data_IF_490497618666
#
_entry.id   IF_490497618666
#
_cell.length_a   1.000
_cell.length_b   1.000
_cell.length_c   1.000
_cell.angle_alpha   90.00
_cell.angle_beta   90.00
_cell.angle_gamma   90.00
#
_symmetry.space_group_name_H-M   'P 1'
#
loop_
_entity.id
_entity.type
_entity.pdbx_description
1 polymer ?
#
# COMPACT_ATOMS: atom_id res chain seq x y z
N UNK A 1 -12.42 4.97 6.03
CA UNK A 1 -12.94 6.49 5.44
C UNK A 1 -11.58 7.49 5.16
N UNK A 2 -11.32 7.95 5.19
CA UNK A 2 -10.22 9.02 4.74
C UNK A 2 -10.32 10.71 5.50
N UNK A 3 -11.61 10.18 6.46
CA UNK A 3 -11.78 11.75 6.92
C UNK A 3 -11.03 11.67 8.26
N UNK A 4 -10.49 12.71 8.72
CA UNK A 4 -9.65 12.59 10.62
C UNK A 4 -10.64 12.82 11.64
N UNK A 5 -10.49 13.15 12.40
CA UNK A 5 -10.79 12.96 13.94
C UNK A 5 -11.41 14.82 13.91
N UNK A 6 -11.39 15.80 12.97
CA UNK A 6 -12.15 16.51 12.63
C UNK A 6 -12.93 16.51 11.51
N UNK A 7 -14.55 17.04 12.20
CA UNK A 7 -14.91 16.88 11.33
C UNK A 7 -14.77 18.12 9.68
N UNK A 8 -15.56 17.26 8.59
CA UNK A 8 -15.15 17.92 7.45
C UNK A 8 -13.64 17.97 6.88
N UNK A 9 -12.89 17.26 7.68
CA UNK A 9 -11.16 17.29 7.00
C UNK A 9 -10.97 15.82 7.04
N UNK A 10 -10.14 16.10 5.81
CA UNK A 10 -9.85 14.70 5.63
C UNK A 10 -8.54 14.72 4.64
N UNK A 11 -7.94 14.01 4.71
CA UNK A 11 -6.40 13.27 4.77
C UNK A 11 -6.08 12.16 3.52
N UNK A 12 -5.06 12.50 2.91
CA UNK A 12 -4.75 11.84 1.72
C UNK A 12 -3.00 12.01 1.65
N UNK A 13 -2.04 11.00 0.66
CA UNK A 13 -1.08 10.81 0.68
C UNK A 13 -0.01 10.26 1.86
N UNK A 14 1.34 11.09 1.53
CA UNK A 14 2.28 10.23 2.30
C UNK A 14 2.34 10.69 4.13
N UNK A 15 1.44 11.71 4.43
CA UNK A 15 1.43 12.19 5.73
C UNK A 15 0.58 11.27 6.41
N UNK A 16 -0.16 10.55 5.41
CA UNK A 16 -2.07 9.40 6.03
C UNK A 16 -1.30 8.40 6.44
N UNK A 17 -1.62 7.80 7.82
CA UNK A 17 -1.35 6.63 8.19
C UNK A 17 -2.80 5.80 8.44
N UNK A 18 -3.11 4.72 7.52
CA UNK A 18 -4.29 4.27 7.55
C UNK A 18 -4.68 2.99 7.80
N UNK A 19 -5.37 2.29 8.22
CA UNK A 19 -5.71 0.79 8.67
C UNK A 19 -5.66 0.03 6.95
N UNK A 20 -4.96 -0.92 7.22
CA UNK A 20 -4.70 -1.72 6.24
C UNK A 20 -5.24 -3.00 6.35
N UNK A 21 -6.95 -3.58 5.62
CA UNK A 21 -7.79 -4.56 5.81
C UNK A 21 -6.90 -5.84 5.83
N UNK A 22 -5.80 -6.66 4.75
CA UNK A 22 -6.05 -7.86 5.10
C UNK A 22 -4.55 -7.51 5.75
N UNK A 23 -4.23 -6.42 6.76
CA UNK A 23 -3.42 -6.68 7.79
C UNK A 23 -4.28 -6.62 9.28
N UNK A 24 -5.09 -7.36 9.12
CA UNK A 24 -6.83 -6.97 10.21
C UNK A 24 -6.82 -5.83 10.79
N UNK A 25 -6.53 -4.79 9.33
CA UNK A 25 -7.05 -2.95 9.87
C UNK A 25 -5.48 -2.32 11.02
N UNK A 26 -4.77 -3.72 11.20
CA UNK A 26 -3.15 -2.42 11.26
C UNK A 26 -2.83 -1.33 10.46
N UNK A 27 -2.10 -0.25 11.27
CA UNK A 27 -2.40 1.07 11.43
C UNK A 27 -0.79 1.20 10.44
N UNK A 28 -0.81 1.54 9.16
CA UNK A 28 0.49 2.00 8.36
C UNK A 28 0.59 2.81 7.16
N UNK A 29 1.55 3.83 6.97
CA UNK A 29 2.35 4.67 6.37
C UNK A 29 2.63 4.03 5.40
N UNK A 30 2.24 4.09 4.00
CA UNK A 30 3.15 4.10 2.70
C UNK A 30 3.22 5.14 1.42
N UNK A 31 4.43 5.80 1.47
CA UNK A 31 4.45 6.99 1.20
C UNK A 31 4.48 6.67 -0.42
N UNK A 32 3.63 6.22 -1.17
CA UNK A 32 3.75 6.11 -2.57
C UNK A 32 2.81 6.60 -3.57
N UNK A 33 2.86 6.74 -5.00
CA UNK A 33 2.06 7.09 -5.10
C UNK A 33 0.79 6.84 -5.71
N UNK A 34 0.88 5.37 -5.70
CA UNK A 34 -0.15 4.68 -5.61
C UNK A 34 -1.31 4.75 -4.76
N UNK A 35 -0.38 4.86 -3.40
CA UNK A 35 -1.22 5.23 -2.42
C UNK A 35 -2.03 6.62 -2.18
N UNK A 36 -1.22 7.96 -2.84
CA UNK A 36 -1.56 9.17 -2.58
C UNK A 36 -2.52 9.39 -3.88
N UNK A 37 -2.82 8.52 -4.69
CA UNK A 37 -4.00 8.24 -5.73
C UNK A 37 -5.03 7.83 -5.06
N UNK A 38 -4.97 6.71 -4.43
CA UNK A 38 -6.41 5.62 -4.15
C UNK A 38 -6.91 6.61 -2.85
N UNK A 39 -5.98 7.21 -1.83
CA UNK A 39 -6.64 8.21 -0.68
C UNK A 39 -7.44 9.17 -1.46
N UNK A 40 -6.81 9.80 -2.17
CA UNK A 40 -6.95 11.06 -3.02
C UNK A 40 -8.94 10.76 -3.13
N UNK A 41 -8.79 9.84 -4.00
CA UNK A 41 -9.93 9.20 -4.70
C UNK A 41 -11.24 9.01 -3.36
N UNK A 42 -10.60 8.20 -2.30
CA UNK A 42 -11.98 7.83 -0.94
C UNK A 42 -11.68 8.85 -0.43
N UNK A 43 -11.06 10.11 -0.07
CA UNK A 43 -11.12 11.25 0.19
C UNK A 43 -12.40 11.90 -0.76
N UNK A 44 -12.15 12.15 -1.58
CA UNK A 44 -13.22 13.09 -2.52
C UNK A 44 -14.68 12.14 -2.18
N UNK A 45 -14.60 10.53 -2.25
CA UNK A 45 -15.82 10.61 -2.37
C UNK A 45 -16.23 10.36 -0.97
N UNK A 46 -15.74 10.31 0.18
CA UNK A 46 -16.02 10.37 1.49
C UNK A 46 -16.68 12.11 1.74
N UNK A 47 -16.59 12.78 1.06
CA UNK A 47 -16.24 14.46 0.96
C UNK A 47 -18.21 14.08 0.37
N UNK A 48 -18.22 13.71 -0.75
CA UNK A 48 -19.70 13.12 -1.32
C UNK A 48 -20.57 12.48 -0.99
N UNK A 49 -20.45 12.21 0.60
CA UNK A 49 -21.05 11.35 1.29
C UNK A 49 -21.42 10.01 0.63
N UNK A 50 -20.82 9.49 0.09
CA UNK A 50 -20.44 8.00 -0.65
C UNK A 50 -20.28 7.18 0.80
N UNK A 51 -19.39 7.68 1.62
CA UNK A 51 -18.83 6.57 2.99
C UNK A 51 -18.20 5.20 2.38
N UNK A 52 -17.32 5.83 1.41
CA UNK A 52 -16.78 4.73 0.91
C UNK A 52 -15.29 4.11 1.71
N UNK A 53 -15.08 2.74 1.97
CA UNK A 53 -13.58 2.50 2.73
C UNK A 53 -12.29 2.71 1.97
N UNK A 54 -11.57 2.55 2.37
CA UNK A 54 -10.31 2.10 1.68
C UNK A 54 -9.89 0.67 2.03
N UNK A 55 -10.26 -0.41 0.61
CA UNK A 55 -9.33 -1.70 0.53
C UNK A 55 -8.49 -1.54 -0.69
N UNK A 56 -7.25 -1.62 -0.28
CA UNK A 56 -6.61 -1.73 -1.73
C UNK A 56 -5.10 -2.49 -1.28
N UNK A 57 -3.99 -3.37 -2.04
CA UNK A 57 -3.03 -3.85 -1.62
C UNK A 57 -2.29 -2.78 -2.13
N UNK A 58 -0.88 -2.48 -1.09
CA UNK A 58 -0.27 -1.11 -1.62
C UNK A 58 0.92 -2.34 -2.55
N UNK A 59 1.29 -1.14 -3.27
CA UNK A 59 2.40 -1.80 -4.33
C UNK A 59 2.92 -0.05 -4.96
N UNK A 60 4.40 -1.42 -4.90
CA UNK A 60 5.27 0.01 -5.02
C UNK A 60 6.12 -0.32 -6.39
N UNK A 61 6.76 0.25 -7.09
CA UNK A 61 8.01 0.40 -8.24
C UNK A 61 9.36 1.20 -8.29
N UNK A 62 10.43 0.62 -8.15
CA UNK A 62 11.67 1.61 -8.17
C UNK A 62 12.58 0.88 -9.32
N UNK A 63 13.19 1.85 -9.72
CA UNK A 63 14.52 1.30 -11.19
C UNK A 63 15.92 1.50 -10.64
N UNK A 64 16.78 0.85 -10.15
CA UNK A 64 17.92 0.65 -9.69
C UNK A 64 18.91 0.02 -10.84
N UNK A 65 19.93 0.62 -11.60
CA UNK A 65 20.95 0.45 -12.59
C UNK A 65 20.34 -0.52 -13.72
N UNK A 66 19.56 -0.41 -14.21
CA UNK A 66 18.21 -0.31 -15.17
C UNK A 66 17.60 -2.32 -14.65
N UNK A 67 17.24 -2.38 -13.44
CA UNK A 67 17.03 -3.05 -13.22
C UNK A 67 15.60 -2.86 -12.30
N UNK A 68 14.10 -2.99 -12.53
CA UNK A 68 12.50 -2.78 -12.19
C UNK A 68 12.84 -3.70 -10.61
N UNK A 69 12.10 -3.34 -9.72
CA UNK A 69 11.65 -4.04 -8.91
C UNK A 69 10.30 -4.07 -8.76
N UNK A 70 9.63 -4.46 -8.34
CA UNK A 70 8.12 -3.90 -8.08
C UNK A 70 7.82 -5.15 -7.14
N UNK A 71 6.75 -4.26 -6.10
CA UNK A 71 6.47 -5.12 -4.75
C UNK A 71 5.14 -4.72 -4.94
N UNK A 72 4.31 -5.59 -4.24
CA UNK A 72 2.84 -5.84 -3.68
C UNK A 72 2.87 -6.52 -2.47
N UNK A 73 1.97 -5.78 -1.53
CA UNK A 73 1.76 -6.12 -0.43
C UNK A 73 2.29 -5.54 1.04
N UNK A 74 2.15 -5.98 1.84
CA UNK A 74 3.22 -6.02 3.60
C UNK A 74 3.37 -6.92 4.24
N UNK A 75 5.18 -6.68 3.98
CA UNK A 75 5.74 -7.79 4.57
C UNK A 75 6.34 -8.11 5.92
N UNK A 76 5.75 -7.07 6.78
CA UNK A 76 5.91 -6.96 8.07
C UNK A 76 5.51 -7.87 8.71
N UNK A 77 6.35 -9.06 9.08
CA UNK A 77 5.89 -10.20 9.80
C UNK A 77 5.84 -11.35 9.14
N UNK A 78 6.61 -11.51 8.45
CA UNK A 78 7.31 -12.66 7.38
C UNK A 78 7.85 -13.66 8.32
N UNK A 79 7.97 -14.85 8.03
CA UNK A 79 9.11 -15.57 8.90
C UNK A 79 9.93 -16.89 7.58
N UNK A 80 9.16 -17.06 6.15
CA UNK A 80 10.10 -17.63 4.84
C UNK A 80 10.10 -16.73 3.89
N UNK A 81 10.34 -17.32 3.12
CA UNK A 81 10.29 -17.00 1.31
C UNK A 81 10.91 -17.80 0.54
N UNK A 82 9.60 -17.86 -0.16
CA UNK A 82 9.80 -18.80 -1.55
C UNK A 82 10.33 -17.86 -2.21
N UNK A 83 11.25 -18.31 -3.32
CA UNK A 83 11.85 -18.01 -4.70
C UNK A 83 11.12 -18.98 -5.74
N UNK A 84 11.05 -18.18 -6.77
CA UNK A 84 10.53 -18.71 -7.88
C UNK A 84 11.05 -18.02 -9.01
N UNK A 85 11.96 -18.47 -9.69
CA UNK A 85 12.77 -18.23 -10.58
C UNK A 85 14.55 -18.21 -10.34
N UNK A 86 15.28 -17.30 -11.05
CA UNK A 86 16.39 -17.28 -11.22
C UNK A 86 16.90 -15.86 -10.24
N UNK A 87 17.35 -16.48 -9.09
CA UNK A 87 18.23 -15.37 -8.61
C UNK A 87 19.76 -14.63 -8.95
N UNK A 88 20.41 -15.69 -9.54
CA UNK A 88 21.57 -15.35 -10.37
C UNK A 88 21.52 -13.87 -11.53
N UNK A 89 19.89 -14.57 -12.38
CA UNK A 89 19.85 -13.79 -13.31
C UNK A 89 19.08 -12.61 -13.13
N UNK A 90 18.55 -12.13 -11.70
CA UNK A 90 17.83 -11.31 -10.89
C UNK A 90 16.01 -11.20 -11.63
N UNK A 91 15.64 -12.74 -12.13
CA UNK A 91 14.37 -13.39 -12.89
C UNK A 91 13.60 -13.65 -11.84
N UNK A 92 13.61 -13.25 -10.73
CA UNK A 92 12.60 -13.91 -9.98
C UNK A 92 11.67 -13.54 -9.40
N UNK A 93 10.43 -13.86 -8.65
CA UNK A 93 9.79 -13.31 -7.78
C UNK A 93 9.95 -14.08 -6.58
N UNK A 94 9.99 -12.89 -5.40
CA UNK A 94 10.43 -13.58 -4.04
C UNK A 94 8.43 -13.48 -3.24
N UNK A 95 8.29 -13.97 -2.60
CA UNK A 95 6.78 -14.51 -2.25
C UNK A 95 7.35 -14.71 -0.49
N UNK A 96 6.74 -13.63 0.18
CA UNK A 96 6.86 -13.44 1.75
C UNK A 96 5.95 -14.02 2.31
N UNK A 97 6.20 -15.09 2.75
CA UNK A 97 5.06 -15.99 3.67
C UNK A 97 4.98 -16.51 5.37
N UNK A 98 4.09 -16.70 5.80
CA UNK A 98 3.76 -17.07 7.04
C UNK A 98 2.90 -18.33 7.34
#
# INVERSE_FOLDING_TARGET
>A
MMQTNVPGVFAAGDVVTFPLAFRNNKKVNVPHWQMAHTQGRIAALNMLAQGTEINTIPYLWTAMFGKSVRYAGNGEGFDDVIIQGDLEELKFVAFYTR
#
